data_IF_108334389691
#
_entry.id   IF_108334389691
#
_cell.length_a   1.000
_cell.length_b   1.000
_cell.length_c   1.000
_cell.angle_alpha   90.00
_cell.angle_beta   90.00
_cell.angle_gamma   90.00
#
_symmetry.space_group_name_H-M   'P 1'
#
loop_
_entity.id
_entity.type
_entity.pdbx_description
1 polymer ?
#
# COMPACT_ATOMS: atom_id res chain seq x y z
N UNK A 1 -2.42 20.33 40.53
CA UNK A 1 -1.55 20.46 39.57
C UNK A 1 -1.18 19.72 38.79
N UNK A 2 -0.07 18.55 38.88
CA UNK A 2 0.36 17.58 38.00
C UNK A 2 -0.86 17.06 37.04
N UNK A 3 -1.90 16.91 37.60
CA UNK A 3 -3.21 15.87 36.63
C UNK A 3 -3.78 17.24 36.31
N UNK A 4 -3.67 18.51 36.08
CA UNK A 4 -4.04 19.12 35.34
C UNK A 4 -3.25 19.43 34.01
N UNK A 5 -1.70 19.01 34.13
CA UNK A 5 -1.12 19.65 33.56
C UNK A 5 -0.76 18.30 32.78
N UNK A 6 -1.22 17.06 32.98
CA UNK A 6 -1.25 16.02 31.78
C UNK A 6 -2.29 16.30 30.95
N UNK A 7 -4.01 16.27 31.59
CA UNK A 7 -4.83 16.64 30.73
C UNK A 7 -4.45 17.53 29.70
N UNK A 8 -3.66 18.69 30.12
CA UNK A 8 -3.39 19.60 29.01
C UNK A 8 -2.73 19.37 28.08
N UNK A 9 -1.56 18.36 28.27
CA UNK A 9 -0.24 18.22 27.82
C UNK A 9 -0.98 17.01 26.76
N UNK A 10 -2.02 16.26 27.04
CA UNK A 10 -2.55 15.07 26.24
C UNK A 10 -3.60 15.98 25.07
N UNK A 11 -4.42 17.05 25.58
CA UNK A 11 -4.69 17.70 24.74
C UNK A 11 -4.11 18.56 23.73
N UNK A 12 -2.91 19.06 24.01
CA UNK A 12 -1.92 19.31 22.73
C UNK A 12 -1.81 18.66 21.79
N UNK A 13 -1.10 17.37 23.03
CA UNK A 13 -0.55 15.74 21.61
C UNK A 13 -2.13 15.29 20.23
N UNK A 14 -3.30 15.50 21.59
CA UNK A 14 -4.70 15.00 20.82
C UNK A 14 -4.79 16.30 19.47
N UNK A 15 -4.49 16.98 19.87
CA UNK A 15 -4.58 18.56 19.03
C UNK A 15 -3.83 18.61 17.77
N UNK A 16 -2.70 18.38 18.15
CA UNK A 16 -1.55 18.42 17.20
C UNK A 16 -1.90 16.67 16.06
N UNK A 17 -2.18 15.91 16.61
CA UNK A 17 -2.55 14.56 15.94
C UNK A 17 -3.67 14.44 15.04
N UNK A 18 -4.79 15.80 15.71
CA UNK A 18 -5.65 15.62 14.61
C UNK A 18 -5.58 17.11 13.57
N UNK A 19 -4.67 17.67 13.98
CA UNK A 19 -4.24 18.94 12.20
C UNK A 19 -3.29 17.83 12.05
N UNK A 20 -2.20 16.55 12.15
CA UNK A 20 -1.73 16.00 11.32
C UNK A 20 -2.64 15.37 10.47
N UNK A 21 -3.91 14.79 10.84
CA UNK A 21 -4.61 13.75 10.07
C UNK A 21 -5.15 14.67 9.26
N UNK A 22 -5.58 16.27 9.73
CA UNK A 22 -6.21 17.06 8.80
C UNK A 22 -5.28 17.59 7.33
N UNK A 23 -4.02 17.37 7.67
CA UNK A 23 -3.40 17.78 6.68
C UNK A 23 -2.82 16.57 5.59
N UNK A 24 -3.17 15.24 6.32
CA UNK A 24 -2.79 13.96 5.42
C UNK A 24 -4.28 13.78 4.81
N UNK A 25 -4.99 14.32 5.43
CA UNK A 25 -6.22 13.87 4.36
C UNK A 25 -6.61 14.93 3.38
N UNK A 26 -6.11 16.51 3.40
CA UNK A 26 -6.41 17.50 2.35
C UNK A 26 -5.27 16.86 1.13
N UNK A 27 -4.10 16.29 2.10
CA UNK A 27 -3.19 16.31 0.78
C UNK A 27 -3.27 14.79 0.23
N UNK A 28 -3.76 14.04 0.64
CA UNK A 28 -4.59 12.15 0.03
C UNK A 28 -5.77 12.97 -0.96
N UNK A 29 -6.92 13.40 -0.75
CA UNK A 29 -7.45 13.60 -1.33
C UNK A 29 -7.57 15.26 -2.30
N UNK A 30 -6.82 16.36 -2.13
CA UNK A 30 -6.70 16.79 -3.19
C UNK A 30 -5.76 17.25 -3.95
N UNK A 31 -4.22 17.12 -3.15
CA UNK A 31 -2.74 17.02 -3.78
C UNK A 31 -2.64 16.01 -5.04
N UNK A 32 -2.59 14.74 -4.05
CA UNK A 32 -2.35 13.68 -4.84
C UNK A 32 -2.97 13.78 -6.40
N UNK A 33 -4.25 13.88 -6.70
CA UNK A 33 -5.23 13.75 -7.47
C UNK A 33 -4.97 14.52 -8.18
N UNK A 34 -4.39 16.50 -7.83
CA UNK A 34 -3.75 17.24 -8.71
C UNK A 34 -2.52 17.01 -9.87
N UNK A 35 -1.41 16.12 -8.64
CA UNK A 35 -0.39 16.21 -9.30
C UNK A 35 -0.31 14.97 -10.11
N UNK A 36 -1.26 13.95 -9.96
CA UNK A 36 -1.34 12.76 -11.09
C UNK A 36 -2.02 13.22 -11.81
N UNK A 37 -3.09 13.98 -12.08
CA UNK A 37 -3.98 15.00 -13.49
C UNK A 37 -2.42 15.50 -14.14
N UNK A 38 -1.66 16.48 -13.58
CA UNK A 38 -0.40 17.05 -13.73
C UNK A 38 -0.05 15.99 -14.97
N UNK A 39 0.53 14.97 -14.07
CA UNK A 39 1.56 13.96 -15.06
C UNK A 39 0.81 13.51 -16.35
N UNK A 40 -0.17 13.02 -15.72
CA UNK A 40 -1.66 12.98 -17.22
C UNK A 40 -1.47 13.72 -18.25
N UNK A 41 -1.38 14.95 -18.22
CA UNK A 41 -1.37 16.34 -19.19
C UNK A 41 0.29 16.13 -19.53
N UNK A 42 1.31 16.04 -18.73
CA UNK A 42 2.38 16.49 -19.12
C UNK A 42 2.73 15.03 -20.45
N UNK A 43 2.34 13.50 -19.99
CA UNK A 43 2.25 12.32 -20.58
C UNK A 43 1.51 12.60 -22.35
N UNK A 44 0.02 12.84 -22.34
CA UNK A 44 -0.89 13.41 -22.86
C UNK A 44 -0.12 14.58 -24.01
N UNK A 45 0.55 15.55 -23.83
CA UNK A 45 0.98 16.87 -24.63
C UNK A 45 1.94 15.71 -25.71
N UNK A 46 1.19 16.31 -26.88
CA UNK A 46 2.05 16.32 -28.04
C UNK A 46 3.05 17.25 -28.39
N UNK A 47 4.33 16.77 -28.17
CA UNK A 47 5.40 17.37 -28.13
C UNK A 47 5.98 16.99 -29.64
N UNK A 48 7.09 18.66 -30.35
CA UNK A 48 7.65 18.07 -31.63
C UNK A 48 8.71 16.78 -31.34
N UNK A 49 8.33 15.42 -32.36
CA UNK A 49 9.18 14.57 -31.92
C UNK A 49 10.46 15.04 -32.18
N UNK A 50 11.00 15.10 -31.43
CA UNK A 50 12.95 15.69 -30.95
C UNK A 50 13.08 14.93 -29.62
N UNK A 51 14.48 13.92 -30.03
CA UNK A 51 15.07 13.45 -28.87
C UNK A 51 14.65 14.13 -27.43
N UNK A 52 15.57 15.55 -27.71
CA UNK A 52 15.16 16.66 -26.56
C UNK A 52 13.88 16.94 -25.68
N UNK A 53 12.85 16.67 -26.60
CA UNK A 53 11.46 16.76 -26.08
C UNK A 53 11.14 15.52 -25.55
N UNK A 54 11.27 14.17 -25.65
CA UNK A 54 10.96 13.05 -25.21
C UNK A 54 11.63 12.85 -23.63
N UNK A 55 13.02 13.94 -24.02
CA UNK A 55 13.39 13.44 -22.67
C UNK A 55 13.37 13.95 -21.39
N UNK A 56 13.28 15.53 -21.73
CA UNK A 56 12.10 16.48 -21.04
C UNK A 56 10.77 15.65 -20.35
N UNK A 57 10.04 15.60 -20.97
CA UNK A 57 8.79 14.67 -20.75
C UNK A 57 9.08 13.82 -19.93
N UNK A 58 10.02 13.00 -19.64
CA UNK A 58 10.61 11.89 -19.21
C UNK A 58 10.96 12.31 -17.88
N UNK A 59 11.50 13.34 -17.40
CA UNK A 59 12.18 13.66 -16.79
C UNK A 59 11.43 14.31 -15.67
N UNK A 60 10.45 15.53 -16.73
CA UNK A 60 9.06 16.42 -15.70
C UNK A 60 7.99 14.84 -15.22
N UNK A 61 7.76 14.04 -15.86
CA UNK A 61 6.55 12.97 -15.69
C UNK A 61 7.89 12.01 -14.54
N UNK A 62 9.02 11.75 -14.29
CA UNK A 62 9.54 11.27 -13.36
C UNK A 62 9.72 12.07 -12.00
N UNK A 63 10.16 13.35 -11.88
CA UNK A 63 9.49 14.27 -11.01
C UNK A 63 8.17 14.77 -10.58
N UNK A 64 6.98 14.26 -11.63
CA UNK A 64 5.70 14.10 -10.54
C UNK A 64 5.43 12.73 -9.88
N UNK A 65 5.84 11.61 -10.54
CA UNK A 65 5.88 10.37 -9.50
C UNK A 65 6.54 10.46 -8.46
N UNK A 66 7.80 10.80 -8.54
CA UNK A 66 8.47 11.28 -7.15
C UNK A 66 7.72 11.85 -6.06
N UNK A 67 6.84 13.27 -6.52
CA UNK A 67 6.09 13.93 -5.64
C UNK A 67 5.14 13.12 -5.35
N UNK A 68 4.56 12.72 -6.19
CA UNK A 68 3.12 11.49 -6.02
C UNK A 68 3.62 10.67 -4.42
N UNK A 69 5.17 10.18 -4.44
CA UNK A 69 5.26 9.33 -3.94
C UNK A 69 5.85 9.99 -2.63
N UNK A 70 6.36 10.73 -2.28
CA UNK A 70 6.96 11.41 -1.13
C UNK A 70 5.20 12.09 -0.38
N UNK A 71 4.49 12.35 -0.90
CA UNK A 71 3.40 13.14 -0.31
C UNK A 71 2.60 11.67 -0.03
N UNK A 72 2.50 10.93 -0.87
CA UNK A 72 2.07 9.15 -0.11
C UNK A 72 2.58 9.03 0.90
N UNK A 73 4.14 9.28 0.94
CA UNK A 73 5.23 8.99 1.96
C UNK A 73 4.18 9.90 3.52
N UNK A 74 4.21 10.84 3.43
CA UNK A 74 3.87 11.54 4.45
C UNK A 74 2.26 11.61 4.79
N UNK A 75 1.54 11.17 3.83
CA UNK A 75 0.52 10.45 4.16
C UNK A 75 0.29 9.25 5.33
N UNK A 76 1.03 8.10 4.31
CA UNK A 76 1.19 6.60 5.06
C UNK A 76 1.64 6.32 6.48
N UNK A 77 2.63 7.61 6.64
CA UNK A 77 3.56 7.34 7.88
C UNK A 77 1.79 8.52 8.92
N UNK A 78 1.30 9.22 9.29
CA UNK A 78 0.20 9.66 9.53
C UNK A 78 -1.26 8.92 9.73
N UNK A 79 -1.53 8.13 9.29
CA UNK A 79 -3.32 7.45 8.37
C UNK A 79 -3.47 6.20 9.69
N UNK A 80 -3.34 6.18 10.75
CA UNK A 80 -4.44 5.10 11.44
C UNK A 80 -5.56 5.18 10.96
N UNK A 81 -6.46 6.39 11.49
CA UNK A 81 -8.02 6.73 11.38
C UNK A 81 -8.63 6.30 10.17
N UNK A 82 -7.96 6.90 9.13
CA UNK A 82 -9.65 6.31 7.75
C UNK A 82 -9.33 4.58 8.07
N UNK A 83 -8.82 3.87 8.59
CA UNK A 83 -8.79 2.11 8.54
C UNK A 83 -9.09 1.85 9.54
N UNK A 84 -9.28 2.88 11.14
CA UNK A 84 -9.99 2.60 12.15
C UNK A 84 -11.45 2.74 11.96
N UNK A 85 -12.33 3.39 11.02
CA UNK A 85 -13.41 3.46 10.40
C UNK A 85 -14.22 2.71 9.69
N UNK A 86 -13.41 2.01 8.70
CA UNK A 86 -13.72 1.35 7.51
C UNK A 86 -13.39 -0.30 7.80
N UNK A 87 -12.10 -0.57 8.53
CA UNK A 87 -11.98 -2.09 8.81
C UNK A 87 -10.93 -2.31 7.44
N UNK A 88 -10.20 -3.62 7.50
CA UNK A 88 -9.52 -4.10 6.67
C UNK A 88 -9.93 -4.24 5.48
N UNK A 89 -10.98 -4.90 5.48
CA UNK A 89 -11.37 -5.19 3.58
C UNK A 89 -11.51 -4.27 3.02
N UNK A 90 -12.66 -3.03 3.45
CA UNK A 90 -13.19 -1.66 2.88
C UNK A 90 -12.15 -1.02 2.69
N UNK A 91 -10.84 -0.64 3.44
CA UNK A 91 -9.90 -0.02 3.24
C UNK A 91 -9.19 -0.73 2.18
N UNK A 92 -8.49 -2.18 1.87
CA UNK A 92 -7.91 -2.42 0.77
C UNK A 92 -8.82 -2.42 -0.44
N UNK A 93 -10.31 -3.10 -0.48
CA UNK A 93 -10.75 -2.11 -1.29
C UNK A 93 -10.72 -1.24 -2.54
N UNK A 94 -11.03 0.24 -1.34
CA UNK A 94 -11.32 1.29 -1.78
C UNK A 94 -9.78 1.71 -2.22
N UNK A 95 -8.63 1.57 -1.81
CA UNK A 95 -7.30 1.45 -2.02
C UNK A 95 -7.05 0.31 -3.88
N UNK A 96 -7.28 -0.46 -3.82
CA UNK A 96 -7.32 -1.32 -5.19
C UNK A 96 -8.17 -1.04 -6.26
N UNK A 97 -9.90 -0.39 -5.71
CA UNK A 97 -10.58 -0.26 -6.81
C UNK A 97 -10.05 1.34 -7.24
N UNK A 98 -9.24 2.15 -6.58
CA UNK A 98 -8.55 3.78 -6.81
C UNK A 98 -7.14 2.81 -7.91
N UNK A 99 -6.91 1.99 -7.50
CA UNK A 99 -5.29 2.01 -8.44
C UNK A 99 -6.03 1.28 -9.65
N UNK A 100 -7.08 0.68 -10.09
CA UNK A 100 -7.38 -0.11 -10.41
C UNK A 100 -8.30 1.40 -12.18
N UNK A 101 -8.52 2.00 -11.37
CA UNK A 101 -8.93 3.24 -12.48
C UNK A 101 -7.97 3.93 -13.14
N UNK A 102 -6.63 3.83 -13.38
CA UNK A 102 -4.90 4.33 -13.79
C UNK A 102 -5.33 3.07 -14.80
N UNK A 103 -5.22 4.22 -16.06
CA UNK A 103 -5.15 3.44 -17.02
C UNK A 103 -4.02 2.56 -17.84
N UNK A 104 -3.07 2.93 -17.01
CA UNK A 104 -1.73 2.06 -17.14
C UNK A 104 -1.70 1.19 -16.16
N UNK A 105 -2.30 0.56 -15.23
CA UNK A 105 -2.49 -0.18 -13.94
C UNK A 105 -2.40 -1.65 -14.12
N UNK A 106 -1.90 -1.89 -13.76
CA UNK A 106 -2.23 -3.66 -13.89
C UNK A 106 -3.56 -4.06 -13.34
N UNK A 107 -4.21 -5.51 -14.13
CA UNK A 107 -5.63 -5.57 -13.08
C UNK A 107 -5.62 -5.89 -12.25
N UNK A 108 -6.00 -5.73 -11.51
CA UNK A 108 -6.26 -6.08 -9.82
C UNK A 108 -7.60 -7.21 -9.13
N UNK A 109 -7.23 -8.46 -9.30
CA UNK A 109 -8.56 -9.50 -8.73
C UNK A 109 -8.00 -9.65 -7.21
N UNK A 110 -8.89 -8.72 -6.85
CA UNK A 110 -9.36 -7.97 -5.42
C UNK A 110 -10.25 -9.36 -4.53
N UNK A 111 -9.99 -10.17 -3.67
CA UNK A 111 -11.48 -11.09 -2.73
C UNK A 111 -10.65 -11.31 -1.75
N UNK A 112 -11.36 -10.65 -0.91
CA UNK A 112 -11.30 -10.89 0.73
C UNK A 112 -12.00 -11.39 1.57
N UNK A 113 -11.97 -12.70 2.31
CA UNK A 113 -12.82 -13.04 3.18
C UNK A 113 -13.95 -12.09 3.81
N UNK A 114 -14.69 -12.58 3.86
CA UNK A 114 -15.61 -11.03 4.73
C UNK A 114 -15.84 -12.19 6.19
N UNK A 115 -15.21 -13.37 6.62
CA UNK A 115 -15.38 -13.57 7.94
C UNK A 115 -13.90 -13.36 8.35
N UNK A 116 -13.03 -12.66 7.98
CA UNK A 116 -11.81 -12.34 8.05
C UNK A 116 -12.14 -11.08 9.26
N UNK A 117 -12.49 -10.62 10.36
CA UNK A 117 -12.26 -9.76 11.46
C UNK A 117 -11.21 -9.73 12.16
N UNK A 118 -10.78 -8.73 12.06
CA UNK A 118 -8.97 -8.17 12.84
C UNK A 118 -9.54 -7.13 13.70
N UNK A 119 -8.94 -7.00 14.69
CA UNK A 119 -8.48 -5.68 15.16
C UNK A 119 -8.14 -4.35 14.46
N UNK A 120 -8.25 -3.51 14.72
CA UNK A 120 -7.68 -2.26 14.02
C UNK A 120 -6.05 -2.31 13.67
N UNK A 121 -5.39 -2.37 15.03
CA UNK A 121 -3.71 -2.50 15.08
C UNK A 121 -3.28 -3.04 14.41
N UNK A 122 -4.09 -4.59 14.46
CA UNK A 122 -3.39 -5.95 13.76
C UNK A 122 -3.79 -6.01 12.38
N UNK A 123 -5.18 -5.19 11.69
CA UNK A 123 -5.22 -5.06 10.50
C UNK A 123 -4.43 -3.84 9.57
N UNK A 124 -3.98 -2.88 10.63
CA UNK A 124 -3.34 -1.74 10.16
C UNK A 124 -1.78 -2.39 9.80
N UNK A 125 -1.26 -3.35 10.46
CA UNK A 125 -0.29 -4.13 10.36
C UNK A 125 -0.49 -5.12 8.35
N UNK A 126 -1.63 -5.87 8.54
CA UNK A 126 -1.60 -6.45 7.42
C UNK A 126 -2.07 -5.58 5.76
N UNK A 127 -2.27 -4.47 6.50
CA UNK A 127 -2.65 -3.12 5.15
C UNK A 127 -2.02 -2.86 4.74
N UNK A 128 -0.38 -2.05 5.39
CA UNK A 128 0.73 -2.04 5.29
C UNK A 128 1.85 -3.07 4.42
N UNK A 129 1.64 -4.14 5.06
CA UNK A 129 2.72 -5.84 4.23
C UNK A 129 1.15 -5.93 2.48
N UNK A 130 0.60 -5.97 2.95
CA UNK A 130 -0.45 -5.59 1.52
C UNK A 130 -0.19 -4.33 0.52
N UNK A 131 0.41 -3.56 1.18
CA UNK A 131 0.62 -2.64 -0.01
C UNK A 131 1.88 -2.03 -0.33
N UNK A 132 3.08 -3.07 0.55
CA UNK A 132 4.22 -3.35 -0.09
C UNK A 132 4.46 -3.77 -0.87
N UNK A 133 3.80 -5.12 -0.97
CA UNK A 133 4.00 -6.32 -1.84
C UNK A 133 3.59 -5.67 -3.20
N UNK A 134 2.11 -5.02 -3.24
CA UNK A 134 1.49 -4.09 -4.25
C UNK A 134 2.59 -3.02 -5.03
N UNK A 135 2.84 -2.51 -4.09
CA UNK A 135 4.40 -1.19 -4.58
C UNK A 135 5.05 -2.08 -5.06
N UNK A 136 5.86 -3.71 -4.68
CA UNK A 136 6.89 -4.05 -5.45
C UNK A 136 6.45 -4.66 -6.80
N UNK A 137 5.23 -4.93 -6.79
CA UNK A 137 4.91 -5.58 -8.13
C UNK A 137 4.74 -4.32 -8.92
N UNK A 138 4.50 -2.89 -8.53
CA UNK A 138 4.49 -1.99 -9.98
C UNK A 138 6.25 -1.46 -10.07
N UNK A 139 6.81 -1.19 -9.06
CA UNK A 139 7.90 -0.87 -9.35
C UNK A 139 9.55 -2.19 -9.84
N UNK A 140 9.31 -3.24 -9.62
CA UNK A 140 10.02 -4.41 -10.14
C UNK A 140 9.49 -5.14 -11.23
N UNK A 141 8.13 -5.42 -10.81
CA UNK A 141 7.41 -7.16 -11.99
C UNK A 141 7.10 -6.61 -13.20
N UNK A 142 6.71 -5.47 -13.74
CA UNK A 142 6.13 -4.81 -14.51
C UNK A 142 4.88 -5.57 -15.47
N UNK A 143 4.05 -6.34 -14.05
CA UNK A 143 3.25 -7.17 -14.54
C UNK A 143 2.17 -6.36 -14.97
N UNK A 144 1.12 -7.53 -15.46
CA UNK A 144 -0.26 -6.72 -16.03
C UNK A 144 -1.49 -7.46 -14.58
N UNK A 145 -1.41 -8.43 -14.92
CA UNK A 145 -2.23 -8.88 -13.51
C UNK A 145 -1.61 -8.90 -11.98
N UNK A 146 -2.22 -8.67 -11.50
CA UNK A 146 -2.03 -8.74 -9.93
C UNK A 146 -3.30 -9.93 -8.86
N UNK A 147 -3.06 -10.65 -8.25
CA UNK A 147 -4.07 -11.44 -7.64
C UNK A 147 -4.06 -11.41 -6.17
N UNK A 148 -5.07 -10.84 -5.09
CA UNK A 148 -4.83 -11.05 -3.82
C UNK A 148 -6.03 -11.57 -3.45
N UNK A 149 -5.86 -13.13 -2.81
CA UNK A 149 -6.84 -13.45 -2.02
C UNK A 149 -6.71 -13.45 -0.31
N UNK A 150 -7.64 -14.03 0.42
CA UNK A 150 -7.73 -14.17 1.68
C UNK A 150 -8.91 -15.57 1.94
N UNK A 151 -8.32 -16.45 2.93
CA UNK A 151 -9.39 -17.00 3.32
C UNK A 151 -8.88 -17.88 4.57
N UNK A 152 -10.40 -18.62 5.01
CA UNK A 152 -9.79 -19.48 6.36
C UNK A 152 -8.98 -20.50 6.38
N UNK A 153 -8.38 -21.42 6.94
CA UNK A 153 -7.96 -22.16 7.06
C UNK A 153 -8.60 -23.40 7.97
N UNK A 154 -8.14 -24.55 7.97
CA UNK A 154 -8.80 -25.42 8.65
C UNK A 154 -8.95 -25.48 10.60
N UNK A 155 -7.81 -24.71 10.71
CA UNK A 155 -8.05 -24.23 12.51
C UNK A 155 -8.20 -22.71 12.48
N UNK A 156 -8.89 -22.21 11.54
CA UNK A 156 -9.43 -20.73 11.24
C UNK A 156 -8.33 -19.92 11.17
N UNK A 157 -6.75 -20.32 10.82
CA UNK A 157 -5.70 -19.35 10.22
C UNK A 157 -6.18 -18.52 9.49
N UNK A 158 -5.84 -17.36 8.97
CA UNK A 158 -6.01 -16.78 8.12
C UNK A 158 -4.84 -16.22 7.38
N UNK A 159 -5.07 -17.07 6.07
CA UNK A 159 -4.43 -17.22 4.95
C UNK A 159 -4.54 -16.30 3.91
N UNK A 160 -3.32 -15.19 3.80
CA UNK A 160 -3.50 -13.95 2.53
C UNK A 160 -2.17 -14.84 1.41
N UNK A 161 -3.04 -15.26 0.74
CA UNK A 161 -1.93 -15.14 -1.10
C UNK A 161 -2.38 -13.75 -1.62
N UNK A 162 -0.79 -13.45 -2.00
CA UNK A 162 -0.21 -12.25 -2.89
C UNK A 162 0.20 -12.84 -4.30
N UNK A 163 0.01 -12.45 -5.41
CA UNK A 163 0.66 -13.23 -6.82
C UNK A 163 0.13 -12.02 -7.92
N UNK A 164 1.63 -11.82 -8.17
CA UNK A 164 1.83 -11.21 -9.85
C UNK A 164 2.72 -12.11 -10.89
N UNK A 165 1.82 -11.65 -11.91
CA UNK A 165 2.30 -12.31 -13.19
C UNK A 165 3.72 -11.74 -13.91
N UNK A 166 4.48 -10.56 -13.02
CA UNK A 166 5.60 -9.62 -13.79
C UNK A 166 6.91 -10.65 -13.73
N UNK A 167 7.80 -10.18 -14.52
CA UNK A 167 9.25 -10.26 -14.77
C UNK A 167 9.46 -11.52 -13.41
N UNK A 168 9.55 -11.45 -12.54
CA UNK A 168 9.98 -12.49 -11.48
C UNK A 168 11.62 -12.58 -11.01
N UNK A 169 12.41 -12.67 -10.48
CA UNK A 169 13.53 -13.56 -10.01
C UNK A 169 13.76 -14.66 -9.89
N UNK A 170 14.64 -15.73 -10.26
CA UNK A 170 15.16 -16.68 -9.97
C UNK A 170 16.00 -16.29 -8.46
N UNK A 171 16.56 -15.44 -7.64
CA UNK A 171 17.78 -14.97 -6.84
C UNK A 171 16.57 -13.94 -5.79
N UNK A 172 16.05 -14.37 -4.43
CA UNK A 172 15.22 -13.55 -3.86
C UNK A 172 16.13 -13.09 -3.40
N UNK A 173 16.60 -11.96 -3.47
CA UNK A 173 17.64 -11.07 -2.41
C UNK A 173 16.60 -10.30 -1.32
N UNK A 174 16.60 -10.39 -0.07
CA UNK A 174 15.83 -9.75 1.16
C UNK A 174 16.57 -8.41 0.99
N UNK A 175 15.81 -7.46 0.22
CA UNK A 175 16.47 -5.67 0.72
C UNK A 175 15.02 -5.48 1.71
N UNK A 176 15.24 -4.38 1.47
CA UNK A 176 14.50 -3.48 3.10
C UNK A 176 12.81 -3.82 2.96
N UNK A 177 11.80 -4.06 1.64
CA UNK A 177 10.71 -4.54 1.86
C UNK A 177 10.59 -5.56 2.06
N UNK A 178 11.15 -6.81 1.99
CA UNK A 178 11.09 -8.18 2.12
C UNK A 178 11.15 -7.67 3.78
N UNK A 179 12.28 -7.70 3.99
CA UNK A 179 12.80 -7.49 5.60
C UNK A 179 11.59 -6.93 6.46
N UNK A 180 10.49 -5.74 6.12
CA UNK A 180 9.62 -5.49 6.81
C UNK A 180 8.57 -6.01 6.60
N UNK A 181 8.07 -6.56 5.95
CA UNK A 181 7.26 -7.84 5.44
C UNK A 181 7.34 -8.14 6.61
N UNK A 182 8.74 -9.42 6.47
CA UNK A 182 8.92 -10.33 7.31
C UNK A 182 8.47 -10.10 8.97
N UNK A 183 9.10 -8.82 8.95
CA UNK A 183 9.20 -8.35 10.56
C UNK A 183 8.21 -8.05 11.06
N UNK A 184 7.05 -7.70 10.06
CA UNK A 184 5.67 -7.38 10.69
C UNK A 184 4.72 -8.62 10.58
N UNK A 185 5.21 -9.53 9.96
CA UNK A 185 4.62 -10.74 10.04
C UNK A 185 4.80 -11.90 11.25
N UNK A 186 6.03 -11.70 11.82
CA UNK A 186 6.41 -12.11 12.91
C UNK A 186 6.19 -11.39 14.15
N UNK A 187 5.80 -10.03 13.92
CA UNK A 187 4.66 -9.15 15.16
C UNK A 187 3.70 -9.66 15.24
N UNK A 188 2.71 -10.33 14.38
CA UNK A 188 1.94 -10.91 14.02
C UNK A 188 1.37 -11.79 14.85
N UNK A 189 2.67 -12.51 14.94
CA UNK A 189 3.09 -14.52 15.47
C UNK A 189 3.01 -14.93 14.25
N UNK A 190 2.84 -14.76 12.79
CA UNK A 190 2.65 -15.55 11.64
C UNK A 190 3.79 -16.19 10.87
N UNK A 191 3.47 -16.46 9.59
CA UNK A 191 4.69 -17.17 8.92
C UNK A 191 4.54 -16.49 7.59
N UNK A 192 5.38 -16.05 6.88
CA UNK A 192 5.33 -15.74 5.17
C UNK A 192 6.47 -16.59 4.77
N UNK A 193 5.97 -16.96 3.32
CA UNK A 193 6.57 -17.48 2.40
C UNK A 193 6.63 -16.91 1.36
N UNK A 194 8.04 -16.43 0.21
CA UNK A 194 7.79 -15.67 -0.65
C UNK A 194 8.65 -16.85 -1.81
N UNK A 195 7.85 -16.81 -2.72
CA UNK A 195 8.58 -17.66 -4.19
C UNK A 195 8.68 -16.75 -4.92
N UNK A 196 9.51 -16.65 -6.26
CA UNK A 196 9.27 -16.51 -7.60
C UNK A 196 10.31 -17.16 -8.59
N UNK A 197 10.17 -16.89 -9.96
CA UNK A 197 11.22 -17.69 -10.81
C UNK A 197 10.58 -16.77 -11.90
N UNK A 198 11.75 -16.53 -12.78
CA UNK A 198 11.91 -15.66 -13.88
C UNK A 198 10.94 -15.98 -14.83
N UNK A 199 10.32 -15.05 -15.51
CA UNK A 199 9.02 -14.76 -16.14
C UNK A 199 7.96 -15.73 -16.02
N UNK A 200 8.11 -16.27 -14.54
CA UNK A 200 6.68 -17.22 -13.97
C UNK A 200 6.21 -15.85 -12.44
N UNK A 201 7.29 -14.76 -12.20
CA UNK A 201 5.93 -13.50 -11.48
C UNK A 201 6.42 -13.69 -10.08
N UNK A 202 5.90 -13.23 -9.05
CA UNK A 202 5.96 -13.02 -7.61
C UNK A 202 4.82 -14.09 -7.44
N UNK A 203 5.03 -14.44 -6.02
CA UNK A 203 3.70 -15.46 -4.97
C UNK A 203 4.65 -14.98 -3.82
N UNK A 204 3.50 -14.68 -3.08
CA UNK A 204 3.73 -14.31 -1.84
C UNK A 204 2.59 -15.16 -1.11
N UNK A 205 2.94 -15.49 0.11
CA UNK A 205 1.48 -16.45 1.10
C UNK A 205 2.42 -16.83 2.26
N UNK A 206 1.01 -15.46 3.07
CA UNK A 206 0.99 -15.15 4.67
C UNK A 206 0.04 -15.69 5.45
N UNK A 207 0.34 -16.53 6.48
CA UNK A 207 -0.17 -17.18 7.73
C UNK A 207 0.16 -16.68 8.43
N UNK A 208 -1.65 -16.09 9.34
CA UNK A 208 -1.38 -15.54 10.48
C UNK A 208 -2.24 -16.43 11.46
N UNK A 209 -2.17 -16.37 12.86
CA UNK A 209 -2.78 -17.44 13.80
C UNK A 209 -4.52 -16.62 14.25
N UNK A 210 -5.20 -17.37 14.10
CA UNK A 210 -6.94 -17.36 14.12
C UNK A 210 -7.22 -16.12 15.52
N UNK A 211 -5.85 -16.27 16.61
CA UNK A 211 -6.17 -15.79 17.88
C UNK A 211 -6.54 -13.98 17.47
N UNK A 212 -6.05 -13.54 16.37
CA UNK A 212 -6.44 -12.15 15.99
C UNK A 212 -7.77 -11.62 15.18
N UNK A 213 -8.42 -13.50 14.94
CA UNK A 213 -9.77 -12.97 14.65
C UNK A 213 -10.48 -12.38 16.08
N UNK A 214 -11.47 -11.18 15.45
CA UNK A 214 -11.97 -10.58 16.86
C UNK A 214 -13.67 -11.06 16.04
#
# INVERSE_FOLDING_TARGET
>A
MIRKNNEMFKAVIDAGEREKLELSRNLHDQVIPLIAISKLQVESFDYPESVESEEHKKELTGILAQSISEIRGICHSNSPILFKDLGLKKSLQNFFKQMASVESAPKIDFQFDDNIHISDDNGLSVYRILLELFNNSLKYARCKNIKISSQLGPKKEIIIHFSDDGMGTDVLKPGHGMLSIKSRVTLLEGEVQFKSKMQEGFQCMIKLPSKLLI
#
